data_IF_035438826993
#
_entry.id   IF_035438826993
#
_cell.length_a   1.000
_cell.length_b   1.000
_cell.length_c   1.000
_cell.angle_alpha   90.00
_cell.angle_beta   90.00
_cell.angle_gamma   90.00
#
_symmetry.space_group_name_H-M   'P 1'
#
loop_
_entity.id
_entity.type
_entity.pdbx_description
1 polymer ?
#
# COMPACT_ATOMS: atom_id res chain seq x y z
N UNK A 1 2.83 -26.58 5.86
CA UNK A 1 4.43 -26.10 6.33
C UNK A 1 4.39 -25.06 4.89
N UNK A 2 4.61 -23.69 4.79
CA UNK A 2 4.96 -23.04 3.90
C UNK A 2 5.82 -22.70 4.38
N UNK A 3 7.02 -22.85 3.23
CA UNK A 3 8.50 -22.38 3.94
C UNK A 3 8.55 -20.89 3.19
N UNK A 4 8.93 -20.03 3.79
CA UNK A 4 9.08 -18.74 3.00
C UNK A 4 10.22 -18.48 2.24
N UNK A 5 9.90 -18.13 0.86
CA UNK A 5 11.06 -18.26 -0.20
C UNK A 5 11.01 -16.98 0.12
N UNK A 6 12.89 -16.58 0.77
CA UNK A 6 13.14 -15.48 0.55
C UNK A 6 13.89 -15.33 -0.24
N UNK A 7 12.99 -14.03 -1.29
CA UNK A 7 13.77 -14.00 -2.59
C UNK A 7 15.26 -12.80 -2.16
N UNK A 8 15.60 -13.28 -2.37
CA UNK A 8 17.22 -12.91 -2.27
C UNK A 8 17.05 -11.77 -3.60
N UNK A 9 17.13 -10.59 -3.92
CA UNK A 9 17.38 -9.69 -4.50
C UNK A 9 16.53 -8.07 -5.07
N UNK A 10 16.30 -7.85 -6.20
CA UNK A 10 15.66 -6.63 -6.58
C UNK A 10 14.05 -7.30 -6.61
N UNK A 11 13.06 -7.36 -5.86
CA UNK A 11 11.59 -7.23 -6.09
C UNK A 11 11.08 -6.35 -6.82
N UNK A 12 11.05 -7.00 -8.32
CA UNK A 12 9.95 -5.81 -8.71
C UNK A 12 8.60 -6.04 -8.48
N UNK A 13 7.83 -5.16 -8.02
CA UNK A 13 6.42 -5.46 -7.77
C UNK A 13 5.70 -5.67 -8.93
N UNK A 14 5.32 -6.61 -9.48
CA UNK A 14 4.55 -7.45 -10.79
C UNK A 14 3.12 -7.05 -10.81
N UNK A 15 2.37 -7.18 -11.88
CA UNK A 15 0.80 -6.73 -10.89
C UNK A 15 0.37 -7.88 -10.32
N UNK A 16 0.91 -8.86 -10.71
CA UNK A 16 0.44 -10.39 -9.86
C UNK A 16 0.34 -10.95 -8.68
N UNK A 17 1.03 -9.39 -7.94
CA UNK A 17 1.25 -9.61 -6.67
C UNK A 17 0.44 -8.72 -5.69
N UNK A 18 0.01 -7.60 -6.44
CA UNK A 18 -0.91 -6.55 -5.81
C UNK A 18 -2.68 -6.87 -6.13
N UNK A 19 -2.83 -6.45 -4.90
CA UNK A 19 -4.60 -6.77 -4.17
C UNK A 19 -5.20 -5.48 -3.90
N UNK A 20 -6.53 -5.30 -4.59
CA UNK A 20 -6.78 -3.75 -4.26
C UNK A 20 -8.40 -4.33 -3.28
N UNK A 21 -8.69 -4.04 -2.48
CA UNK A 21 -10.02 -4.10 -1.46
C UNK A 21 -10.88 -2.81 -1.73
N UNK A 22 -12.03 -2.42 -1.64
CA UNK A 22 -12.70 -0.48 -1.30
C UNK A 22 -12.29 -1.33 0.45
N UNK A 23 -12.34 -0.09 1.11
CA UNK A 23 -12.09 0.60 2.23
C UNK A 23 -13.64 0.58 2.96
N UNK A 24 -13.56 0.69 3.96
CA UNK A 24 -14.85 1.11 4.62
C UNK A 24 -15.21 2.34 3.75
N UNK A 25 -14.45 3.15 3.72
CA UNK A 25 -15.33 4.45 2.99
C UNK A 25 -15.75 4.47 1.66
N UNK A 26 -14.98 3.21 0.78
CA UNK A 26 -15.31 2.70 -0.49
C UNK A 26 -16.55 2.33 -0.40
N UNK A 27 -16.94 1.28 0.91
CA UNK A 27 -18.31 0.51 0.62
C UNK A 27 -19.31 1.53 1.04
N UNK A 28 -18.73 2.70 2.13
CA UNK A 28 -20.01 3.61 1.74
C UNK A 28 -20.03 4.39 0.69
N UNK A 29 -19.37 4.77 0.12
CA UNK A 29 -19.71 5.41 -1.09
C UNK A 29 -20.50 5.08 -2.31
N UNK A 30 -19.92 3.34 -2.44
CA UNK A 30 -20.54 2.45 -2.85
C UNK A 30 -22.10 2.02 -2.55
N UNK A 31 -22.63 2.30 -1.48
CA UNK A 31 -23.80 2.51 -0.82
C UNK A 31 -23.98 3.91 -1.27
N UNK A 32 -23.87 5.00 -1.40
CA UNK A 32 -24.37 6.46 -1.17
C UNK A 32 -24.77 6.70 -2.94
N UNK A 33 -23.87 6.10 -4.47
CA UNK A 33 -23.79 5.71 -5.06
C UNK A 33 -25.13 4.97 -6.13
N UNK A 34 -25.54 3.39 -5.08
CA UNK A 34 -26.67 2.49 -5.55
C UNK A 34 -28.34 3.54 -4.81
N UNK A 35 -27.87 4.07 -4.10
CA UNK A 35 -29.06 4.93 -3.50
C UNK A 35 -29.29 6.46 -4.15
N UNK A 36 -28.14 7.10 -4.84
CA UNK A 36 -28.36 7.78 -5.79
C UNK A 36 -29.13 7.90 -7.38
N UNK A 37 -28.32 6.32 -7.41
CA UNK A 37 -28.76 6.00 -8.93
C UNK A 37 -30.66 4.96 -8.64
N UNK A 38 -30.78 4.69 -7.52
CA UNK A 38 -32.14 3.86 -7.53
C UNK A 38 -33.36 5.26 -7.28
N UNK A 39 -32.85 6.04 -6.52
CA UNK A 39 -33.53 7.30 -6.66
C UNK A 39 -33.83 8.21 -7.73
N UNK A 40 -32.74 8.53 -8.67
CA UNK A 40 -32.83 9.17 -10.04
C UNK A 40 -33.48 8.24 -10.69
N UNK A 41 -33.54 6.73 -10.80
CA UNK A 41 -34.24 5.78 -11.50
C UNK A 41 -35.70 6.10 -11.24
N UNK A 42 -35.62 6.45 -10.06
CA UNK A 42 -37.85 6.64 -9.14
C UNK A 42 -38.17 8.24 -9.69
N UNK A 43 -37.15 9.48 -9.68
CA UNK A 43 -37.67 10.40 -10.09
C UNK A 43 -37.49 10.95 -11.28
N UNK A 44 -36.74 9.56 -11.96
CA UNK A 44 -36.53 10.23 -13.66
C UNK A 44 -35.85 11.49 -13.84
N UNK A 45 -34.51 11.42 -12.80
CA UNK A 45 -34.08 13.10 -12.77
C UNK A 45 -32.79 12.70 -13.58
N UNK A 46 -32.64 13.01 -15.25
CA UNK A 46 -31.35 13.35 -15.69
C UNK A 46 -30.33 14.31 -15.33
N UNK A 47 -30.20 14.83 -14.13
CA UNK A 47 -29.25 15.75 -13.80
C UNK A 47 -28.64 14.83 -12.65
N UNK A 48 -29.78 14.12 -11.86
CA UNK A 48 -29.04 12.89 -11.00
C UNK A 48 -27.62 11.44 -11.58
N UNK A 49 -28.23 11.27 -12.93
CA UNK A 49 -27.85 10.65 -13.78
C UNK A 49 -26.28 11.22 -13.91
N UNK A 50 -26.56 12.34 -14.25
CA UNK A 50 -25.40 12.64 -15.00
C UNK A 50 -24.25 12.53 -13.68
N UNK A 51 -24.17 12.98 -12.37
CA UNK A 51 -23.51 12.84 -11.05
C UNK A 51 -23.21 12.19 -10.84
N UNK A 52 -24.03 11.03 -10.40
CA UNK A 52 -23.76 9.39 -9.81
C UNK A 52 -23.09 8.80 -11.04
N UNK A 53 -23.10 8.47 -12.31
CA UNK A 53 -22.33 8.52 -13.29
C UNK A 53 -20.58 8.56 -13.57
N UNK A 54 -21.11 10.35 -13.38
CA UNK A 54 -19.50 11.34 -12.93
C UNK A 54 -18.58 10.86 -11.92
N UNK A 55 -19.40 10.87 -10.58
CA UNK A 55 -18.78 10.23 -9.01
C UNK A 55 -18.04 8.88 -9.29
N UNK A 56 -18.92 7.77 -9.75
CA UNK A 56 -18.95 6.39 -10.58
C UNK A 56 -17.84 6.16 -11.29
N UNK A 57 -17.34 7.26 -12.55
CA UNK A 57 -16.29 7.36 -13.14
C UNK A 57 -14.84 7.60 -12.55
N UNK A 58 -15.39 9.10 -11.91
CA UNK A 58 -13.93 8.85 -10.46
C UNK A 58 -13.53 7.91 -9.47
N UNK A 59 -14.67 6.99 -8.74
CA UNK A 59 -14.42 5.85 -8.18
C UNK A 59 -13.25 5.03 -9.07
N UNK A 60 -13.67 4.81 -10.44
CA UNK A 60 -13.15 3.98 -10.70
C UNK A 60 -11.47 4.36 -11.24
N UNK A 61 -11.47 5.35 -11.32
CA UNK A 61 -10.28 5.95 -11.76
C UNK A 61 -9.46 6.36 -10.53
N UNK A 62 -10.13 6.52 -9.37
CA UNK A 62 -9.36 6.13 -8.00
C UNK A 62 -8.39 4.39 -8.01
N UNK A 63 -9.50 3.78 -8.05
CA UNK A 63 -8.87 2.37 -8.24
C UNK A 63 -7.64 1.74 -9.21
N UNK A 64 -7.96 2.70 -10.46
CA UNK A 64 -6.80 2.76 -10.98
C UNK A 64 -5.16 3.12 -11.01
N UNK A 65 -5.76 3.86 -10.00
CA UNK A 65 -4.34 4.94 -9.57
C UNK A 65 -3.60 4.35 -8.44
N UNK A 66 -4.83 3.91 -7.84
CA UNK A 66 -4.31 2.98 -6.15
C UNK A 66 -3.27 1.97 -7.30
N UNK A 67 -3.81 1.59 -7.88
CA UNK A 67 -3.19 0.20 -8.90
C UNK A 67 -1.79 0.85 -9.53
N UNK A 68 -2.06 1.47 -9.74
CA UNK A 68 -0.71 1.91 -10.80
C UNK A 68 0.44 2.88 -9.80
N UNK A 69 -0.28 2.83 -8.45
CA UNK A 69 0.83 3.88 -7.84
C UNK A 69 1.71 2.48 -6.92
N UNK A 70 1.12 0.85 -6.89
CA UNK A 70 1.86 0.45 -6.62
C UNK A 70 2.35 -0.94 -7.62
N UNK A 71 2.40 -0.51 -8.81
CA UNK A 71 2.32 -1.35 -10.32
C UNK A 71 3.97 -1.28 -10.79
N UNK A 72 4.93 -1.67 -10.68
CA UNK A 72 6.28 -1.98 -11.41
C UNK A 72 7.18 -0.78 -10.20
N UNK A 73 6.74 -0.82 -9.27
CA UNK A 73 7.76 -0.23 -8.13
C UNK A 73 9.13 -1.97 -8.01
N UNK A 74 10.26 -1.21 -7.84
CA UNK A 74 11.08 -2.01 -7.67
C UNK A 74 11.55 -2.02 -5.93
N UNK A 75 11.83 -3.02 -5.33
CA UNK A 75 12.08 -2.88 -4.14
C UNK A 75 13.40 -3.30 -3.68
N UNK A 76 14.71 -2.98 -3.27
CA UNK A 76 15.98 -3.66 -2.90
C UNK A 76 16.28 -3.50 -1.56
N UNK A 77 16.20 -4.74 -1.06
CA UNK A 77 17.21 -4.80 0.58
C UNK A 77 18.58 -3.88 0.56
N UNK A 78 18.49 -2.98 1.14
CA UNK A 78 19.48 -2.15 1.57
C UNK A 78 20.38 -3.12 2.43
N UNK A 79 21.18 -2.09 2.82
CA UNK A 79 21.93 -2.58 4.48
C UNK A 79 21.26 -2.32 5.82
N UNK A 80 21.75 -3.55 6.44
CA UNK A 80 20.93 -3.42 7.93
C UNK A 80 22.52 -3.54 8.95
N UNK A 81 22.73 -2.74 9.72
CA UNK A 81 23.71 -2.07 10.90
C UNK A 81 23.05 -3.17 11.80
N UNK A 82 24.49 -4.02 12.60
CA UNK A 82 24.41 -4.90 13.04
C UNK A 82 24.33 -3.94 14.54
N UNK A 83 22.94 -4.20 15.68
CA UNK A 83 22.50 -3.64 16.74
C UNK A 83 22.65 -4.38 18.16
N UNK A 84 23.34 -3.79 18.94
CA UNK A 84 22.81 -4.35 20.18
C UNK A 84 21.78 -4.52 20.62
N UNK A 85 21.46 -5.83 21.33
CA UNK A 85 20.06 -6.47 22.07
C UNK A 85 19.68 -5.35 22.78
N UNK A 86 18.22 -4.49 23.03
CA UNK A 86 17.61 -3.98 23.36
C UNK A 86 17.74 -2.19 22.68
N UNK A 87 18.44 -2.38 21.52
CA UNK A 87 18.28 -1.01 20.38
C UNK A 87 17.36 -1.32 19.27
N UNK A 88 17.41 -0.32 18.70
CA UNK A 88 16.10 -0.32 17.59
C UNK A 88 17.25 -0.48 16.14
N UNK A 89 17.09 -1.64 15.30
CA UNK A 89 17.42 -1.95 14.05
C UNK A 89 16.62 -1.32 13.18
N UNK A 90 17.96 -0.46 12.47
CA UNK A 90 17.47 0.26 11.15
C UNK A 90 17.75 -0.57 10.18
N UNK A 91 16.59 -1.13 9.42
CA UNK A 91 16.66 -1.53 7.88
C UNK A 91 16.49 -0.75 7.07
N UNK A 92 17.41 -0.54 6.25
CA UNK A 92 17.23 0.34 4.99
C UNK A 92 16.93 -0.33 3.38
N UNK A 93 16.02 0.02 3.23
CA UNK A 93 15.07 -0.45 1.89
C UNK A 93 15.51 0.69 0.80
N UNK A 94 15.40 0.16 -0.46
CA UNK A 94 15.68 1.28 -1.22
C UNK A 94 14.34 1.02 -2.49
N UNK A 95 13.22 2.25 -2.44
CA UNK A 95 12.37 1.79 -3.69
C UNK A 95 12.98 2.72 -4.87
N UNK A 96 13.16 2.14 -6.04
CA UNK A 96 13.14 2.10 -7.59
C UNK A 96 11.89 2.55 -7.87
N UNK A 97 11.76 3.85 -7.80
CA UNK A 97 10.90 4.20 -9.34
C UNK A 97 11.24 3.92 -10.70
N UNK A 98 11.19 3.29 -11.54
CA UNK A 98 11.83 3.37 -12.69
C UNK A 98 10.41 4.19 -14.23
N UNK A 99 9.11 4.72 -13.20
CA UNK A 99 7.78 5.00 -13.78
C UNK A 99 8.05 6.76 -13.90
N UNK A 100 7.94 7.13 -15.05
CA UNK A 100 7.45 8.74 -15.05
C UNK A 100 6.75 9.71 -14.69
N UNK A 101 5.92 8.44 -13.33
CA UNK A 101 5.15 9.16 -12.72
C UNK A 101 5.48 8.71 -11.11
N UNK A 102 5.42 9.85 -10.62
CA UNK A 102 5.39 10.06 -9.06
C UNK A 102 4.63 9.17 -8.00
N UNK A 103 4.89 8.70 -7.33
CA UNK A 103 3.89 7.49 -6.10
C UNK A 103 3.80 8.20 -5.18
N UNK A 104 2.52 8.45 -4.21
CA UNK A 104 2.35 9.14 -3.56
C UNK A 104 1.68 8.49 -1.93
N UNK A 105 1.83 8.14 -0.85
CA UNK A 105 1.32 7.86 -0.25
C UNK A 105 2.13 6.28 0.44
N UNK A 106 2.77 5.68 -0.17
CA UNK A 106 3.50 4.69 -0.01
C UNK A 106 3.92 3.83 1.56
N UNK A 107 2.04 3.18 2.26
CA UNK A 107 3.02 2.83 3.64
C UNK A 107 3.41 1.37 3.58
N UNK A 108 4.75 1.33 4.36
CA UNK A 108 5.32 0.20 4.61
C UNK A 108 4.98 -0.16 6.05
N UNK A 109 4.69 -1.57 6.16
CA UNK A 109 3.91 -2.00 7.49
C UNK A 109 4.60 -3.70 7.49
N UNK A 110 4.71 -4.04 8.71
CA UNK A 110 5.07 -5.14 8.94
C UNK A 110 4.03 -6.24 9.08
N UNK A 111 4.10 -7.62 8.18
CA UNK A 111 3.11 -8.13 8.46
C UNK A 111 3.41 -9.40 9.46
N UNK A 112 2.51 -9.62 10.21
CA UNK A 112 2.72 -10.78 11.48
C UNK A 112 2.57 -10.97 12.66
N UNK A 113 3.17 -9.47 13.02
CA UNK A 113 2.91 -9.43 14.24
C UNK A 113 1.01 -9.76 14.65
N UNK A 114 1.39 -10.66 15.67
CA UNK A 114 0.28 -10.19 16.94
C UNK A 114 -0.56 -9.46 16.97
N UNK A 115 -2.04 -9.33 16.97
CA UNK A 115 -2.58 -8.15 17.45
C UNK A 115 -2.40 -7.75 18.57
N UNK A 116 -2.16 -8.26 19.31
CA UNK A 116 -1.31 -7.89 20.88
C UNK A 116 0.17 -7.73 21.00
N UNK A 117 0.52 -7.71 19.81
CA UNK A 117 2.20 -7.36 19.79
C UNK A 117 1.69 -6.09 19.80
N UNK A 118 3.04 -4.94 20.07
CA UNK A 118 3.38 -3.79 20.43
C UNK A 118 3.02 -2.56 19.17
N UNK A 119 2.59 -1.55 18.77
CA UNK A 119 2.58 -0.58 17.81
C UNK A 119 3.46 -0.64 16.69
N UNK A 120 3.03 -2.03 15.41
CA UNK A 120 3.89 -1.86 14.42
C UNK A 120 4.29 -1.13 14.09
N UNK A 121 6.02 -1.15 13.56
CA UNK A 121 6.49 0.29 12.93
C UNK A 121 5.96 0.45 11.27
N UNK A 122 5.44 1.67 11.24
CA UNK A 122 4.74 1.89 9.89
C UNK A 122 5.03 3.48 9.40
N UNK A 123 5.59 3.05 8.31
CA UNK A 123 6.18 4.34 7.52
C UNK A 123 6.02 4.68 6.06
N UNK A 124 5.13 5.68 6.13
CA UNK A 124 4.31 6.39 4.90
C UNK A 124 5.54 7.01 4.42
N UNK A 125 6.10 7.06 2.77
CA UNK A 125 6.92 7.81 2.03
C UNK A 125 6.44 7.88 0.69
N UNK A 126 6.84 9.29 -0.07
CA UNK A 126 6.57 9.32 -1.27
C UNK A 126 7.64 8.70 -2.07
N UNK A 127 7.45 8.62 -3.53
CA UNK A 127 8.41 8.10 -4.09
C UNK A 127 7.94 9.12 -5.31
N UNK A 128 9.45 9.90 -5.75
CA UNK A 128 9.50 10.83 -6.82
C UNK A 128 9.39 9.90 -8.06
N UNK A 129 9.35 10.59 -9.24
CA UNK A 129 9.60 10.20 -10.56
C UNK A 129 11.06 9.82 -10.79
N UNK A 130 11.91 8.71 -11.71
CA UNK A 130 13.00 8.22 -11.79
C UNK A 130 14.00 8.06 -10.79
N UNK A 131 13.18 8.08 -9.83
CA UNK A 131 13.91 8.16 -8.14
C UNK A 131 14.42 6.56 -7.57
N UNK A 132 15.38 6.86 -6.84
CA UNK A 132 15.67 6.37 -5.56
C UNK A 132 15.53 6.66 -4.15
N UNK A 133 14.58 6.47 -3.88
CA UNK A 133 13.77 6.71 -2.65
C UNK A 133 14.56 5.40 -1.44
N UNK A 134 15.04 6.12 -0.18
CA UNK A 134 15.96 5.13 0.80
C UNK A 134 14.90 5.71 1.74
N UNK A 135 14.34 4.17 2.49
CA UNK A 135 13.61 4.26 3.62
C UNK A 135 13.99 3.54 4.77
N UNK A 136 14.04 4.02 5.87
CA UNK A 136 14.78 3.39 7.25
C UNK A 136 13.48 2.48 7.89
N UNK A 137 13.31 1.57 7.90
CA UNK A 137 12.58 0.55 8.70
C UNK A 137 13.23 0.47 10.02
N UNK A 138 12.59 0.67 11.13
CA UNK A 138 12.97 0.69 12.37
C UNK A 138 12.15 -0.56 12.61
N UNK A 139 12.99 -1.59 13.53
CA UNK A 139 12.43 -2.80 14.22
C UNK A 139 13.66 -2.78 15.03
N UNK A 140 12.43 -3.05 16.21
CA UNK A 140 13.12 -3.17 17.86
C UNK A 140 13.70 -4.86 17.92
N UNK A 141 14.95 -4.91 18.81
CA UNK A 141 15.93 -6.17 18.49
C UNK A 141 15.82 -6.59 19.94
N UNK A 142 14.74 -7.44 20.32
CA UNK A 142 14.39 -7.93 21.32
C UNK A 142 15.55 -9.11 22.18
N UNK A 143 16.55 -9.75 20.80
CA UNK A 143 17.15 -10.94 21.68
C UNK A 143 18.59 -10.97 20.84
N UNK A 144 19.43 -11.30 21.28
CA UNK A 144 20.77 -11.44 20.51
C UNK A 144 20.73 -12.27 19.59
N UNK A 145 20.78 -12.20 18.39
CA UNK A 145 21.06 -13.44 17.16
C UNK A 145 20.26 -12.84 15.93
N UNK A 146 19.66 -13.83 15.07
CA UNK A 146 19.70 -13.11 13.54
C UNK A 146 18.17 -12.28 13.90
N UNK A 147 17.97 -11.05 13.65
CA UNK A 147 16.89 -10.21 13.51
C UNK A 147 16.83 -10.22 12.52
N UNK A 148 15.23 -11.14 11.76
CA UNK A 148 14.77 -11.40 10.79
C UNK A 148 13.19 -10.19 10.26
N UNK A 149 13.20 -9.19 9.89
CA UNK A 149 12.15 -8.34 9.46
C UNK A 149 11.05 -8.74 9.39
N UNK A 150 10.77 -9.99 8.77
CA UNK A 150 9.58 -10.90 8.54
C UNK A 150 9.12 -10.50 6.90
N UNK A 151 7.86 -10.77 7.15
CA UNK A 151 7.15 -10.34 5.86
C UNK A 151 6.64 -8.51 6.11
N UNK A 152 7.32 -8.27 4.86
CA UNK A 152 6.61 -6.61 4.65
C UNK A 152 5.72 -6.55 4.42
N UNK A 153 4.77 -5.31 4.45
CA UNK A 153 3.52 -5.24 3.49
C UNK A 153 3.35 -3.75 2.74
N UNK A 154 3.56 -3.86 2.08
CA UNK A 154 3.65 -2.34 0.70
C UNK A 154 2.26 -2.12 1.10
N UNK A 155 1.47 -0.91 1.34
CA UNK A 155 0.00 -0.46 1.01
C UNK A 155 0.09 0.73 0.30
N UNK A 156 -0.63 1.51 -0.07
CA UNK A 156 -1.24 2.61 -0.82
C UNK A 156 -3.22 2.87 -0.58
N UNK A 157 -3.42 3.79 -0.26
CA UNK A 157 -4.93 4.45 -0.42
C UNK A 157 -5.49 5.39 -1.13
N UNK A 158 -3.94 6.29 -1.79
CA UNK A 158 -4.26 6.93 -2.80
C UNK A 158 -4.91 6.96 -4.07
N UNK A 159 -5.44 7.76 -4.47
CA UNK A 159 -5.70 9.49 -3.83
C UNK A 159 -6.98 9.51 -3.06
N UNK A 160 -8.11 8.70 -3.03
CA UNK A 160 -9.04 8.86 -2.55
C UNK A 160 -9.62 8.47 -1.37
N UNK A 161 -8.97 7.19 -0.83
CA UNK A 161 -9.12 6.39 -0.03
C UNK A 161 -10.00 5.82 0.24
N UNK A 162 -10.58 5.40 -0.95
CA UNK A 162 -11.90 4.44 -1.37
C UNK A 162 -11.19 3.17 -1.21
N UNK A 163 -10.13 2.80 -2.05
CA UNK A 163 -9.43 1.76 -2.43
C UNK A 163 -8.29 0.97 -1.39
N UNK A 164 -8.18 0.38 -0.87
CA UNK A 164 -6.58 -0.10 0.05
C UNK A 164 -6.26 -1.36 -1.03
N UNK A 165 -5.09 -0.50 -1.59
CA UNK A 165 -4.08 -1.66 -2.78
C UNK A 165 -3.20 -1.84 -1.61
N UNK A 166 -2.74 -3.44 -1.85
CA UNK A 166 -1.43 -3.85 -1.07
C UNK A 166 -0.51 -4.67 -2.37
N UNK A 167 0.79 -4.97 -1.67
CA UNK A 167 1.88 -5.82 -2.30
C UNK A 167 2.37 -6.35 -0.75
N UNK A 168 2.72 -7.47 -0.82
CA UNK A 168 3.83 -8.54 -0.33
C UNK A 168 5.47 -8.57 -0.76
#
# INVERSE_FOLDING_TARGET
>A
MFRPKIESGTITLTQRRIFIIPTKQGFGFALVLMLMLLGDINYNLSLGYVLTFLLAMMAVLSMLYAFRNLAHLEIRAGRADAVFSGDTAKFVLHFHNPSKLSRYQLCLVQSGASFWSSPLPSISFDAPLQHDSEIIFPLFATHRGWLQTGRLKLYTEFPLGLFHAWSY
#
